data_IF_631919400991
#
_entry.id   IF_631919400991
#
_cell.length_a   1.000
_cell.length_b   1.000
_cell.length_c   1.000
_cell.angle_alpha   90.00
_cell.angle_beta   90.00
_cell.angle_gamma   90.00
#
_symmetry.space_group_name_H-M   'P 1'
#
loop_
_entity.id
_entity.type
_entity.pdbx_description
1 polymer ?
#
# COMPACT_ATOMS: atom_id res chain seq x y z
N UNK A 1 -2.67 1.52 -16.62
CA UNK A 1 -1.75 0.41 -16.02
C UNK A 1 -2.27 -0.60 -15.67
N UNK A 2 -1.55 -1.78 -15.37
CA UNK A 2 -2.01 -3.00 -15.43
C UNK A 2 -1.78 -3.60 -13.85
N UNK A 3 -3.25 -4.40 -14.00
CA UNK A 3 -3.45 -4.83 -12.54
C UNK A 3 -2.28 -5.83 -11.48
N UNK A 4 -1.48 -6.11 -12.45
CA UNK A 4 -0.68 -6.46 -11.74
C UNK A 4 0.84 -5.58 -11.13
N UNK A 5 0.80 -4.71 -12.09
CA UNK A 5 1.84 -3.52 -11.68
C UNK A 5 1.30 -2.75 -10.47
N UNK A 6 0.02 -2.39 -10.59
CA UNK A 6 -1.13 -1.75 -9.66
C UNK A 6 -0.65 -2.28 -7.78
N UNK A 7 -0.93 -3.82 -8.10
CA UNK A 7 -0.77 -4.34 -6.88
C UNK A 7 0.88 -4.82 -6.66
N UNK A 8 1.61 -5.08 -7.68
CA UNK A 8 3.33 -4.51 -6.93
C UNK A 8 3.46 -3.24 -6.82
N UNK A 9 3.05 -2.29 -6.91
CA UNK A 9 2.96 -1.22 -6.24
C UNK A 9 3.07 -0.96 -4.86
N UNK A 10 1.26 -1.73 -4.65
CA UNK A 10 0.72 -1.52 -3.28
C UNK A 10 1.87 -1.93 -2.20
N UNK A 11 2.44 -3.58 -2.78
CA UNK A 11 3.16 -4.30 -1.98
C UNK A 11 4.46 -3.23 -1.45
N UNK A 12 4.83 -2.96 -2.44
CA UNK A 12 5.84 -1.47 -2.71
C UNK A 12 5.84 -0.45 -1.76
N UNK A 13 4.88 0.36 -1.78
CA UNK A 13 4.38 1.55 -0.84
C UNK A 13 4.14 0.33 0.68
N UNK A 14 3.70 -0.69 0.93
CA UNK A 14 3.68 -0.95 2.53
C UNK A 14 4.91 -1.44 2.82
N UNK A 15 5.56 -2.12 2.10
CA UNK A 15 7.00 -2.37 2.56
C UNK A 15 8.14 -0.87 3.18
N UNK A 16 7.92 -0.04 2.11
CA UNK A 16 8.36 1.45 2.08
C UNK A 16 7.90 2.04 3.35
N UNK A 17 6.33 1.92 3.57
CA UNK A 17 5.94 2.14 4.98
C UNK A 17 6.25 1.77 6.32
N UNK A 18 6.28 0.55 6.28
CA UNK A 18 6.98 -0.20 7.25
C UNK A 18 8.53 -0.28 8.07
N UNK A 19 9.38 0.25 7.02
CA UNK A 19 10.81 0.19 7.08
C UNK A 19 10.69 1.99 7.31
N UNK A 20 10.23 3.05 6.94
CA UNK A 20 10.35 4.18 7.63
C UNK A 20 9.30 4.33 8.61
N UNK A 21 8.66 3.48 9.09
CA UNK A 21 7.43 4.17 10.02
C UNK A 21 6.51 5.07 9.25
N UNK A 22 6.40 5.40 8.79
CA UNK A 22 5.74 7.13 7.91
C UNK A 22 4.47 6.43 7.25
N UNK A 23 3.77 5.00 7.54
CA UNK A 23 1.90 4.90 6.96
C UNK A 23 1.10 5.73 6.59
N UNK A 24 1.30 7.27 7.72
CA UNK A 24 0.07 8.02 7.25
C UNK A 24 0.84 8.36 6.05
N UNK A 25 1.50 9.30 5.94
CA UNK A 25 2.00 10.09 4.99
C UNK A 25 2.00 9.07 3.76
N UNK A 26 2.48 8.09 3.63
CA UNK A 26 2.99 6.96 2.55
C UNK A 26 1.37 6.61 2.31
N UNK A 27 0.50 6.41 2.65
CA UNK A 27 -0.85 6.38 2.65
C UNK A 27 -1.60 7.07 1.73
N UNK A 28 -0.98 8.36 2.35
CA UNK A 28 -1.75 9.81 1.61
C UNK A 28 -1.12 9.95 0.45
N UNK A 29 0.18 9.61 0.42
CA UNK A 29 0.85 9.83 -1.30
C UNK A 29 0.27 8.19 -2.13
N UNK A 30 -0.11 7.50 -1.62
CA UNK A 30 -0.60 6.11 -2.38
C UNK A 30 -1.98 6.79 -3.09
N UNK A 31 -3.06 7.51 -2.11
CA UNK A 31 -4.38 7.75 -2.27
C UNK A 31 -3.68 8.77 -3.13
N UNK A 32 -3.24 9.54 -3.50
CA UNK A 32 -3.39 10.56 -4.39
C UNK A 32 -2.53 9.97 -5.78
N UNK A 33 -2.05 9.02 -5.92
CA UNK A 33 -1.21 8.79 -6.87
C UNK A 33 -2.56 7.66 -7.47
N UNK A 34 -3.12 6.85 -6.75
CA UNK A 34 -4.04 6.26 -7.12
C UNK A 34 -5.23 6.85 -7.52
N UNK A 35 -5.83 8.17 -6.96
CA UNK A 35 -6.94 9.11 -7.46
C UNK A 35 -6.32 9.54 -8.89
N UNK A 36 -5.24 9.79 -9.40
CA UNK A 36 -4.71 10.57 -10.37
C UNK A 36 -4.84 9.18 -11.41
N UNK A 37 -4.64 7.77 -11.37
CA UNK A 37 -4.47 7.02 -12.40
C UNK A 37 -6.24 5.88 -12.47
N UNK A 38 -6.76 6.41 -11.69
CA UNK A 38 -7.73 5.27 -11.45
C UNK A 38 -9.26 5.69 -10.68
N UNK A 39 -10.51 5.19 -11.06
CA UNK A 39 -11.40 5.58 -10.66
C UNK A 39 -12.10 5.90 -9.11
N UNK A 40 -12.74 6.31 -8.27
CA UNK A 40 -13.22 5.88 -7.05
C UNK A 40 -13.24 4.80 -6.39
N UNK A 41 -13.92 3.72 -6.89
CA UNK A 41 -13.71 2.54 -6.65
C UNK A 41 -12.41 1.64 -6.41
N UNK A 42 -11.63 1.82 -7.96
CA UNK A 42 -10.76 1.24 -7.77
C UNK A 42 -9.86 1.83 -6.90
N UNK A 43 -10.02 3.29 -6.61
CA UNK A 43 -8.87 3.52 -5.80
C UNK A 43 -9.06 2.79 -4.35
N UNK A 44 -10.61 2.91 -3.86
CA UNK A 44 -10.28 2.17 -2.82
C UNK A 44 -10.38 0.75 -2.54
N UNK A 45 -10.25 0.06 -3.18
CA UNK A 45 -10.27 -1.34 -3.77
C UNK A 45 -8.79 -1.57 -3.38
N UNK A 46 -7.58 -0.83 -4.62
CA UNK A 46 -6.27 -1.15 -4.16
C UNK A 46 -5.66 0.04 -2.67
N UNK A 47 -6.27 0.41 -2.29
CA UNK A 47 -6.27 1.36 -0.53
C UNK A 47 -6.33 -0.29 0.23
N UNK A 48 -7.34 -1.19 0.11
CA UNK A 48 -7.43 -2.09 0.85
C UNK A 48 -6.31 -3.06 0.64
N UNK A 49 -6.04 -3.21 -0.26
CA UNK A 49 -4.50 -3.84 -0.54
C UNK A 49 -3.33 -3.47 -0.42
N UNK A 50 -3.03 -2.30 -0.48
CA UNK A 50 -1.97 -1.39 0.52
C UNK A 50 -2.30 -1.84 1.72
N UNK A 51 -3.21 -1.93 2.48
CA UNK A 51 -3.59 -1.71 4.03
C UNK A 51 -3.27 -3.32 4.25
N UNK A 52 -3.86 -3.96 3.59
CA UNK A 52 -3.43 -5.40 3.77
C UNK A 52 -1.81 -6.08 3.80
N UNK A 53 -0.92 -5.66 2.64
CA UNK A 53 0.55 -5.88 2.69
C UNK A 53 1.17 -4.89 3.99
N UNK A 54 0.38 -4.10 4.12
CA UNK A 54 1.20 -3.05 5.30
C UNK A 54 1.15 -4.08 6.88
N UNK A 55 -0.44 -4.62 6.83
CA UNK A 55 -0.30 -5.60 7.93
C UNK A 55 0.53 -6.72 7.90
N UNK A 56 0.58 -7.26 6.93
CA UNK A 56 1.60 -8.99 6.68
C UNK A 56 2.67 -8.15 6.74
N UNK A 57 3.28 -7.24 6.16
CA UNK A 57 4.71 -6.76 6.67
C UNK A 57 4.73 -6.64 8.67
N UNK A 58 3.95 -5.77 8.93
CA UNK A 58 3.86 -5.70 10.66
C UNK A 58 3.89 -6.81 10.67
N UNK A 59 3.10 -7.58 10.92
CA UNK A 59 2.83 -8.93 11.52
C UNK A 59 3.91 -9.93 11.38
N UNK A 60 4.96 -9.92 10.03
CA UNK A 60 6.27 -10.49 10.18
C UNK A 60 7.37 -10.23 10.91
N UNK A 61 7.33 -8.47 10.78
CA UNK A 61 7.97 -8.06 11.74
C UNK A 61 8.25 -8.23 12.93
N UNK A 62 6.75 -8.52 13.66
CA UNK A 62 6.97 -8.67 15.30
C UNK A 62 6.67 -9.95 15.29
N UNK A 63 6.66 -11.16 14.44
CA UNK A 63 6.78 -12.67 14.84
C UNK A 63 8.02 -13.02 14.30
N UNK A 64 8.83 -12.11 13.95
CA UNK A 64 10.46 -12.39 13.92
C UNK A 64 10.99 -12.87 14.79
N UNK A 65 10.69 -12.97 16.14
CA UNK A 65 11.35 -13.27 17.26
C UNK A 65 12.51 -14.27 16.93
#
# INVERSE_FOLDING_TARGET
>A
MSEKILKALMQLFAIVANVGRDDSNTKEFVSQFLNEQLNQELVNEYLQVYDHYYNEQNKKREGAK
#
